data_IF_263048469718
#
_entry.id   IF_263048469718
#
_cell.length_a   1.000
_cell.length_b   1.000
_cell.length_c   1.000
_cell.angle_alpha   90.00
_cell.angle_beta   90.00
_cell.angle_gamma   90.00
#
_symmetry.space_group_name_H-M   'P 1'
#
loop_
_entity.id
_entity.type
_entity.pdbx_description
1 polymer ?
#
# COMPACT_ATOMS: atom_id res chain seq x y z
N UNK A 1 -2.73 -8.33 14.14
CA UNK A 1 -3.05 -7.27 13.64
C UNK A 1 -3.19 -6.40 14.75
N UNK A 2 -2.25 -5.22 14.48
CA UNK A 2 -2.67 -3.61 14.63
C UNK A 2 -3.36 -3.12 13.73
N UNK A 3 -4.50 -3.22 13.44
CA UNK A 3 -5.49 -2.81 12.57
C UNK A 3 -5.50 -0.92 12.43
N UNK A 4 -4.86 -0.48 13.04
CA UNK A 4 -4.77 0.81 12.49
C UNK A 4 -3.93 1.47 12.17
N UNK A 5 -2.55 0.43 11.33
CA UNK A 5 -1.77 1.23 10.65
C UNK A 5 -2.30 0.97 9.21
N UNK A 6 -2.77 -0.53 9.08
CA UNK A 6 -3.61 -0.34 7.48
C UNK A 6 -4.83 0.74 7.15
N UNK A 7 -5.61 1.24 7.96
CA UNK A 7 -6.05 2.65 7.47
C UNK A 7 -5.33 3.88 7.10
N UNK A 8 -4.46 3.77 8.32
CA UNK A 8 -4.01 5.44 7.90
C UNK A 8 -2.96 5.18 6.63
N UNK A 9 -2.44 3.84 6.45
CA UNK A 9 -1.45 3.74 5.09
C UNK A 9 -2.45 3.97 3.88
N UNK A 10 -3.36 3.38 3.69
CA UNK A 10 -4.47 2.96 2.69
C UNK A 10 -5.02 4.75 3.27
N UNK A 11 -5.43 5.43 3.87
CA UNK A 11 -5.56 6.82 3.91
C UNK A 11 -4.49 7.69 2.56
N UNK A 12 -3.34 7.52 2.94
CA UNK A 12 -2.04 8.10 2.19
C UNK A 12 -1.79 7.50 0.91
N UNK A 13 -2.37 5.73 0.36
CA UNK A 13 -1.84 5.78 -0.67
C UNK A 13 -3.52 5.31 -1.56
N UNK A 14 -4.42 5.12 -0.66
CA UNK A 14 -5.66 5.16 -1.83
C UNK A 14 -5.64 5.99 -3.22
N UNK A 15 -5.17 7.09 -3.40
CA UNK A 15 -4.73 7.69 -4.10
C UNK A 15 -3.18 7.91 -4.38
N UNK A 16 -2.50 7.08 -5.77
CA UNK A 16 -1.35 7.72 -6.31
C UNK A 16 -0.42 8.66 -6.05
N UNK A 17 0.82 8.59 -5.35
CA UNK A 17 1.15 9.95 -4.77
C UNK A 17 1.25 10.78 -6.26
N UNK A 18 2.13 9.68 -7.24
CA UNK A 18 2.70 10.07 -8.50
C UNK A 18 1.78 10.81 -9.49
N UNK A 19 0.79 9.82 -10.15
CA UNK A 19 -0.15 9.81 -10.89
C UNK A 19 -1.81 10.31 -10.20
N UNK A 20 -2.36 10.25 -9.00
CA UNK A 20 -3.29 10.10 -8.19
C UNK A 20 -4.25 9.71 -8.67
N UNK A 21 -4.38 8.42 -9.39
CA UNK A 21 -5.19 7.26 -9.65
C UNK A 21 -5.70 6.28 -8.36
N UNK A 22 -6.49 6.01 -8.07
CA UNK A 22 -6.95 5.28 -7.31
C UNK A 22 -7.17 3.73 -7.93
N UNK A 23 -7.24 3.72 -9.01
CA UNK A 23 -7.49 2.49 -9.41
C UNK A 23 -6.26 0.93 -9.53
N UNK A 24 -7.49 0.20 -9.24
CA UNK A 24 -6.44 -1.30 -8.82
C UNK A 24 -7.40 -2.22 -9.93
N UNK A 25 -6.02 -3.32 -9.98
CA UNK A 25 -6.63 -4.54 -10.32
C UNK A 25 -6.48 -4.13 -12.52
N UNK A 26 -6.56 -4.92 -12.87
CA UNK A 26 -6.61 -5.38 -14.14
C UNK A 26 -5.18 -4.55 -14.89
N UNK A 27 -4.11 -4.51 -14.64
CA UNK A 27 -3.15 -3.88 -14.97
C UNK A 27 -3.15 -2.03 -14.73
N UNK A 28 -3.75 -2.07 -13.81
CA UNK A 28 -4.31 -0.44 -13.33
C UNK A 28 -3.25 -0.55 -11.98
N UNK A 29 -3.23 -1.45 -11.41
CA UNK A 29 -2.47 -1.20 -10.11
C UNK A 29 -2.60 -2.22 -8.80
N UNK A 30 -1.56 -2.73 -7.64
CA UNK A 30 -2.03 -3.67 -6.95
C UNK A 30 -2.22 -3.19 -5.34
N UNK A 31 -2.85 -3.84 -4.64
CA UNK A 31 -3.05 -3.57 -3.52
C UNK A 31 -2.73 -4.61 -2.37
N UNK A 32 -1.78 -5.14 -1.63
CA UNK A 32 -2.25 -6.67 -1.23
C UNK A 32 -1.55 -6.05 0.71
N UNK A 33 -2.91 -6.30 1.29
CA UNK A 33 -2.65 -6.17 2.90
C UNK A 33 -3.14 -7.58 3.61
N UNK A 34 -1.40 -8.05 4.24
CA UNK A 34 -1.46 -9.04 5.13
C UNK A 34 -1.41 -8.26 6.22
N UNK A 35 -1.54 -9.70 7.52
CA UNK A 35 -1.51 -9.18 8.77
C UNK A 35 -0.31 -7.96 9.72
N UNK A 36 1.22 -8.15 8.50
CA UNK A 36 1.71 -7.46 8.72
C UNK A 36 2.46 -6.49 7.67
N UNK A 37 2.14 -6.72 6.78
CA UNK A 37 2.32 -6.44 5.46
C UNK A 37 1.57 -5.03 4.60
N UNK A 38 1.75 -3.98 4.18
CA UNK A 38 0.85 -2.93 3.18
C UNK A 38 2.15 -3.09 2.09
N UNK A 39 0.98 -3.41 0.84
CA UNK A 39 2.25 -3.97 -0.20
C UNK A 39 1.05 -2.82 -1.21
N UNK A 40 1.58 -1.93 -1.88
CA UNK A 40 0.77 -1.08 -2.62
C UNK A 40 1.36 -0.79 -4.19
N UNK A 41 0.86 -0.72 -5.82
CA UNK A 41 1.71 -0.64 -6.45
C UNK A 41 0.96 0.38 -7.62
N UNK A 42 1.15 0.77 -8.83
CA UNK A 42 0.00 1.75 -9.44
C UNK A 42 0.88 1.49 -10.54
N UNK A 43 0.41 1.30 -11.80
CA UNK A 43 0.73 1.19 -13.69
C UNK A 43 1.52 2.35 -13.42
N UNK A 44 1.23 3.74 -13.27
CA UNK A 44 2.26 4.64 -13.02
C UNK A 44 4.00 4.32 -13.19
N UNK A 45 3.79 3.05 -12.18
CA UNK A 45 5.54 2.61 -11.59
C UNK A 45 5.71 3.06 -10.36
N UNK A 46 4.39 3.86 -9.56
CA UNK A 46 4.61 3.54 -7.91
C UNK A 46 4.83 2.52 -7.21
N UNK A 47 5.47 1.83 -6.20
CA UNK A 47 5.25 1.18 -5.50
C UNK A 47 6.12 0.94 -4.49
N UNK A 48 5.26 0.88 -3.07
CA UNK A 48 5.73 0.83 -1.99
C UNK A 48 5.61 -0.71 -0.98
N UNK A 49 6.48 -1.05 -0.39
CA UNK A 49 6.50 -2.40 0.56
C UNK A 49 6.39 -1.99 1.83
N UNK A 50 5.38 -1.87 2.96
CA UNK A 50 5.94 -1.29 4.37
C UNK A 50 5.74 -3.04 5.01
N UNK A 51 6.48 -3.41 6.14
CA UNK A 51 6.19 -4.54 6.63
C UNK A 51 6.67 -3.46 8.62
N UNK A 52 5.84 -4.02 8.99
CA UNK A 52 5.46 -3.36 10.47
C UNK A 52 6.04 -4.51 11.29
N UNK A 53 6.83 -5.89 10.87
CA UNK A 53 7.46 -6.37 11.64
C UNK A 53 8.91 -5.67 11.95
N UNK A 54 9.83 -4.56 11.17
CA UNK A 54 11.08 -4.03 11.40
C UNK A 54 10.78 -3.45 12.67
N UNK A 55 10.44 -4.70 13.82
CA UNK A 55 11.47 -3.47 14.90
C UNK A 55 12.20 -4.52 16.15
N UNK A 56 12.92 -5.09 15.32
CA UNK A 56 14.06 -6.21 16.41
C UNK A 56 15.63 -6.69 15.77
N UNK A 57 16.16 -5.71 15.58
CA UNK A 57 17.65 -5.48 16.18
C UNK A 57 18.33 -4.99 16.84
#
# INVERSE_FOLDING_TARGET
>A
MKMKNVFKLSAMYCLCPECGSDELGEGEGKLIVDDYTYYRECKCGFKILIDEREDEI
#
